data_IF_290156744340
#
_entry.id   IF_290156744340
#
_cell.length_a   1.000
_cell.length_b   1.000
_cell.length_c   1.000
_cell.angle_alpha   90.00
_cell.angle_beta   90.00
_cell.angle_gamma   90.00
#
_symmetry.space_group_name_H-M   'P 1'
#
loop_
_entity.id
_entity.type
_entity.pdbx_description
1 polymer ?
#
# COMPACT_ATOMS: atom_id res chain seq x y z
N UNK A 1 -29.85 3.07 14.66
CA UNK A 1 -28.75 2.56 14.99
C UNK A 1 -27.37 3.14 15.30
N UNK A 2 -26.90 3.92 16.67
CA UNK A 2 -26.35 4.84 16.56
C UNK A 2 -25.53 3.95 16.95
N UNK A 3 -24.08 4.47 16.38
CA UNK A 3 -22.78 3.71 16.16
C UNK A 3 -22.46 4.68 17.09
N UNK A 4 -21.57 4.23 18.69
CA UNK A 4 -20.58 5.08 19.46
C UNK A 4 -19.37 4.07 19.43
N UNK A 5 -18.29 5.23 19.01
CA UNK A 5 -16.91 4.88 18.83
C UNK A 5 -16.29 5.14 20.55
N UNK A 6 -15.09 4.25 20.48
CA UNK A 6 -14.11 4.58 22.09
C UNK A 6 -13.67 5.95 21.93
N UNK A 7 -14.31 6.67 23.59
CA UNK A 7 -13.85 8.05 23.30
C UNK A 7 -11.74 8.54 23.15
N UNK A 8 -11.14 7.72 23.18
CA UNK A 8 -9.98 7.21 22.78
C UNK A 8 -9.46 8.39 21.59
N UNK A 9 -10.41 7.74 20.64
CA UNK A 9 -9.98 8.19 19.74
C UNK A 9 -10.85 9.63 19.17
N UNK A 10 -11.32 10.19 19.95
CA UNK A 10 -12.11 11.96 20.15
C UNK A 10 -10.80 12.68 20.28
N UNK A 11 -9.24 11.99 20.90
CA UNK A 11 -8.25 12.80 20.93
C UNK A 11 -7.39 12.56 20.27
N UNK A 12 -7.46 11.83 19.26
CA UNK A 12 -6.64 11.79 17.91
C UNK A 12 -6.91 12.47 16.94
N UNK A 13 -6.44 13.36 16.05
CA UNK A 13 -5.79 14.30 15.27
C UNK A 13 -6.11 13.70 14.20
N UNK A 14 -7.17 13.78 13.14
CA UNK A 14 -7.36 13.39 11.79
C UNK A 14 -6.47 13.93 11.17
N UNK A 15 -5.50 12.43 10.44
CA UNK A 15 -4.93 12.48 9.50
C UNK A 15 -5.41 14.10 8.19
N UNK A 16 -4.66 14.91 7.47
CA UNK A 16 -4.93 15.95 6.65
C UNK A 16 -3.90 15.19 5.45
N UNK A 17 -4.54 14.87 4.30
CA UNK A 17 -3.87 14.67 3.29
C UNK A 17 -3.89 15.62 2.44
N UNK A 18 -2.69 15.77 1.89
CA UNK A 18 -1.84 16.92 0.38
C UNK A 18 -3.39 16.89 -0.16
N UNK A 19 -4.02 16.46 -0.67
CA UNK A 19 -5.05 16.34 -1.87
C UNK A 19 -6.93 16.57 -0.86
N UNK A 20 -7.33 17.24 -0.95
CA UNK A 20 -8.59 17.38 -0.78
C UNK A 20 -9.57 15.88 -0.79
N UNK A 21 -10.20 15.47 0.44
CA UNK A 21 -10.64 13.95 0.62
C UNK A 21 -11.59 13.86 -1.07
N UNK A 22 -11.67 12.95 -1.21
CA UNK A 22 -12.40 12.64 -2.85
C UNK A 22 -12.14 13.39 -4.13
N UNK A 23 -10.47 13.72 -4.16
CA UNK A 23 -9.79 14.33 -5.56
C UNK A 23 -9.06 13.37 -5.63
N UNK A 24 -9.25 12.92 -6.94
CA UNK A 24 -7.53 13.19 -7.39
C UNK A 24 -6.51 13.72 -7.11
N UNK A 25 -5.12 14.05 -7.54
CA UNK A 25 -4.30 14.72 -7.91
C UNK A 25 -4.45 15.53 -8.97
N UNK A 26 -4.96 14.79 -10.01
CA UNK A 26 -4.94 15.14 -11.48
C UNK A 26 -6.39 16.05 -11.23
N UNK A 27 -7.15 15.95 -10.88
CA UNK A 27 -8.70 16.67 -10.55
C UNK A 27 -8.87 18.17 -9.90
N UNK A 28 -7.14 18.35 -8.93
CA UNK A 28 -7.14 19.67 -8.08
C UNK A 28 -5.51 20.29 -9.39
N UNK A 29 -5.02 19.24 -9.81
CA UNK A 29 -3.77 19.73 -10.47
C UNK A 29 -3.91 20.15 -12.06
N UNK A 30 -5.46 19.85 -12.39
CA UNK A 30 -5.44 19.96 -13.77
C UNK A 30 -4.68 18.98 -14.89
N UNK A 31 -4.63 19.03 -16.50
CA UNK A 31 -3.92 17.93 -17.15
C UNK A 31 -2.75 18.70 -17.63
N UNK A 32 -2.59 20.08 -17.73
CA UNK A 32 -1.43 20.39 -17.40
C UNK A 32 -0.09 20.41 -16.40
N UNK A 33 -0.36 19.82 -15.57
CA UNK A 33 0.51 20.34 -13.94
C UNK A 33 0.99 18.71 -13.72
N UNK A 34 2.33 19.24 -13.62
CA UNK A 34 3.26 17.65 -13.17
C UNK A 34 3.03 16.87 -11.54
N UNK A 35 2.35 15.94 -11.29
CA UNK A 35 2.45 15.60 -10.26
C UNK A 35 3.34 15.05 -8.92
N UNK A 36 4.13 15.30 -8.02
CA UNK A 36 5.14 15.73 -7.29
C UNK A 36 5.01 15.58 -6.51
N UNK A 37 3.56 15.72 -5.50
CA UNK A 37 3.59 15.72 -3.77
C UNK A 37 3.16 14.34 -3.25
N UNK A 38 3.52 13.57 -4.33
CA UNK A 38 3.65 12.38 -3.35
C UNK A 38 4.51 10.97 -3.20
N UNK A 39 6.05 12.10 -3.93
CA UNK A 39 6.45 10.94 -4.01
C UNK A 39 6.46 9.57 -4.63
N UNK A 40 5.68 9.78 -5.81
CA UNK A 40 4.93 8.78 -6.77
C UNK A 40 6.45 8.33 -7.58
N UNK A 41 6.80 7.48 -8.46
CA UNK A 41 7.60 6.95 -9.52
C UNK A 41 7.20 8.04 -10.47
N UNK A 42 7.52 9.00 -10.97
CA UNK A 42 7.68 9.84 -12.57
C UNK A 42 7.74 8.52 -13.62
N UNK A 43 8.27 7.41 -13.44
CA UNK A 43 8.78 6.25 -14.52
C UNK A 43 7.51 5.44 -14.78
N UNK A 44 6.77 5.02 -15.86
CA UNK A 44 5.94 3.72 -15.99
C UNK A 44 6.32 2.66 -15.03
N UNK A 45 5.60 1.66 -14.80
CA UNK A 45 5.86 0.68 -14.18
C UNK A 45 6.32 -0.61 -14.96
N UNK A 46 7.44 -1.41 -14.64
CA UNK A 46 7.97 -2.05 -15.44
C UNK A 46 7.17 -3.23 -16.10
N UNK A 47 7.26 -3.09 -17.88
CA UNK A 47 6.35 -4.09 -18.34
C UNK A 47 6.17 -4.97 -17.74
N UNK A 48 6.92 -6.09 -17.02
CA UNK A 48 7.18 -7.18 -16.38
C UNK A 48 5.87 -7.82 -15.20
N UNK A 49 6.01 -6.39 -14.53
CA UNK A 49 5.19 -5.35 -13.18
C UNK A 49 3.16 -6.07 -13.77
N UNK A 50 3.51 -5.11 -15.29
CA UNK A 50 1.94 -5.25 -15.83
C UNK A 50 1.61 -6.18 -16.36
N UNK A 51 2.49 -6.78 -16.76
CA UNK A 51 2.30 -8.45 -17.34
C UNK A 51 1.72 -9.67 -16.26
N UNK A 52 2.62 -9.43 -15.00
CA UNK A 52 2.07 -10.27 -13.88
C UNK A 52 0.87 -10.07 -13.14
N UNK A 53 0.79 -8.79 -12.97
CA UNK A 53 -0.70 -8.08 -12.14
C UNK A 53 -1.94 -8.84 -13.77
N UNK A 54 -1.81 -8.35 -14.67
CA UNK A 54 -2.48 -9.02 -15.99
C UNK A 54 -3.25 -10.81 -15.86
N UNK A 55 -1.66 -11.43 -15.48
CA UNK A 55 -2.09 -12.69 -15.35
C UNK A 55 -2.90 -12.76 -14.10
N UNK A 56 -2.59 -12.57 -12.72
CA UNK A 56 -2.82 -12.36 -11.57
C UNK A 56 -4.30 -12.07 -11.32
N UNK A 57 -4.98 -10.88 -11.85
CA UNK A 57 -6.08 -10.77 -12.25
C UNK A 57 -7.04 -11.55 -12.45
N UNK A 58 -6.74 -12.92 -13.69
CA UNK A 58 -7.56 -13.46 -13.65
C UNK A 58 -7.94 -14.33 -12.87
N UNK A 59 -7.18 -14.81 -11.50
CA UNK A 59 -8.00 -15.30 -10.25
C UNK A 59 -7.88 -14.80 -9.17
N UNK A 60 -8.81 -13.32 -9.42
CA UNK A 60 -8.80 -12.31 -8.32
C UNK A 60 -9.80 -12.76 -7.20
N UNK A 61 -10.86 -13.68 -7.44
CA UNK A 61 -11.90 -14.44 -6.54
C UNK A 61 -11.15 -15.44 -5.59
N UNK A 62 -9.87 -16.00 -5.79
CA UNK A 62 -9.19 -16.49 -4.90
C UNK A 62 -8.54 -15.76 -3.95
N UNK A 63 -8.32 -16.39 -2.08
CA UNK A 63 -7.27 -16.13 -1.66
C UNK A 63 -6.05 -16.08 -1.90
N UNK A 64 -4.62 -15.65 -1.90
CA UNK A 64 -3.45 -15.48 -2.32
C UNK A 64 -3.18 -16.86 -0.98
N UNK A 65 -1.68 -16.45 -1.24
CA UNK A 65 -0.94 -17.70 -0.37
C UNK A 65 -0.97 -16.96 1.20
N UNK A 66 -1.60 -17.02 2.12
CA UNK A 66 -1.80 -16.53 3.45
C UNK A 66 -0.28 -15.81 4.34
N UNK A 67 0.58 -16.86 3.60
CA UNK A 67 2.10 -16.86 4.34
C UNK A 67 3.09 -16.09 3.50
N UNK A 68 2.69 -15.77 2.27
CA UNK A 68 3.34 -14.87 1.43
C UNK A 68 4.83 -15.54 1.01
N UNK A 69 4.45 -16.69 0.67
CA UNK A 69 5.83 -17.82 0.86
C UNK A 69 6.73 -17.34 -0.04
N UNK A 70 6.58 -17.33 -1.40
CA UNK A 70 6.75 -17.10 -2.88
C UNK A 70 7.77 -15.74 -2.23
N UNK A 71 6.73 -14.73 -1.93
CA UNK A 71 7.28 -13.43 -2.05
C UNK A 71 8.83 -12.87 -0.98
N UNK A 72 8.51 -13.84 0.14
CA UNK A 72 9.33 -14.35 1.41
C UNK A 72 10.98 -14.15 0.77
N UNK A 73 10.84 -15.94 0.41
CA UNK A 73 11.85 -16.28 -0.39
C UNK A 73 12.70 -15.51 -1.31
N UNK A 74 11.76 -14.93 -2.30
CA UNK A 74 12.69 -13.73 -3.49
C UNK A 74 13.16 -13.20 -2.07
N UNK A 75 12.16 -11.88 -1.84
CA UNK A 75 13.20 -10.99 -0.73
C UNK A 75 14.55 -11.79 0.21
N UNK A 76 13.85 -12.64 0.55
CA UNK A 76 15.47 -13.37 1.18
C UNK A 76 16.70 -13.19 0.75
N UNK A 77 16.59 -14.15 -0.56
CA UNK A 77 17.94 -14.57 -1.43
C UNK A 77 18.40 -12.83 -2.12
N UNK A 78 17.61 -11.97 -1.95
CA UNK A 78 17.57 -10.84 -2.52
C UNK A 78 19.09 -9.97 -1.83
N UNK A 79 18.09 -10.59 -0.55
CA UNK A 79 18.78 -9.53 0.16
C UNK A 79 20.35 -10.47 1.34
N UNK A 80 20.09 -11.84 0.94
CA UNK A 80 21.18 -12.55 1.81
C UNK A 80 20.94 -12.72 3.00
N UNK A 81 19.48 -13.10 3.26
CA UNK A 81 18.74 -13.52 4.56
C UNK A 81 17.90 -14.52 4.91
N UNK A 82 17.72 -14.98 6.10
CA UNK A 82 17.01 -15.95 6.10
C UNK A 82 15.45 -15.40 5.76
N UNK A 83 14.39 -16.34 5.29
CA UNK A 83 12.88 -15.97 4.97
C UNK A 83 11.90 -15.72 5.83
N UNK A 84 12.74 -16.14 7.69
CA UNK A 84 11.97 -16.30 9.01
C UNK A 84 12.20 -14.50 8.75
N UNK A 85 13.31 -13.96 9.17
CA UNK A 85 13.78 -12.33 9.08
C UNK A 85 12.56 -11.39 8.39
N UNK A 86 12.08 -12.26 7.46
CA UNK A 86 11.09 -11.18 6.37
C UNK A 86 9.25 -10.88 6.64
N UNK A 87 8.60 -9.74 6.96
CA UNK A 87 7.53 -9.56 7.57
C UNK A 87 7.10 -9.36 6.11
N UNK A 88 6.00 -9.24 5.93
CA UNK A 88 5.24 -8.56 4.64
C UNK A 88 3.91 -8.14 4.94
N UNK A 89 3.55 -6.90 4.69
CA UNK A 89 2.06 -5.74 4.86
C UNK A 89 1.43 -5.36 3.90
N UNK A 90 0.87 -5.09 3.66
CA UNK A 90 -0.10 -3.78 2.65
C UNK A 90 0.67 -2.73 2.91
N UNK A 91 1.82 -2.44 2.47
CA UNK A 91 2.35 -0.89 2.72
C UNK A 91 2.89 -0.81 4.27
N UNK A 92 4.22 -0.21 3.91
CA UNK A 92 4.65 0.00 4.92
C UNK A 92 4.50 0.71 6.38
N UNK A 93 3.29 1.11 6.21
CA UNK A 93 2.01 2.28 7.03
C UNK A 93 1.72 1.40 8.16
N UNK A 94 1.55 -0.41 7.30
CA UNK A 94 0.72 -1.68 8.56
C UNK A 94 1.76 -2.08 9.31
N UNK A 95 3.29 -1.81 9.25
CA UNK A 95 3.91 -2.33 10.33
C UNK A 95 3.88 -1.07 11.11
N UNK A 96 3.97 0.18 10.68
CA UNK A 96 3.99 1.35 11.85
C UNK A 96 3.01 1.26 12.91
N UNK A 97 1.60 0.48 12.26
CA UNK A 97 0.17 0.52 13.08
C UNK A 97 0.68 -0.74 13.83
N UNK A 98 0.76 -2.08 13.60
CA UNK A 98 1.18 -2.93 14.36
C UNK A 98 2.47 -2.17 15.35
N UNK A 99 3.25 -2.07 15.29
CA UNK A 99 4.25 -1.24 15.98
C UNK A 99 3.88 -0.21 17.40
N UNK A 100 2.52 0.34 16.77
CA UNK A 100 2.03 1.41 17.90
C UNK A 100 1.50 0.76 18.92
N UNK A 101 0.51 -0.90 18.80
CA UNK A 101 0.13 -1.24 19.79
C UNK A 101 1.65 -2.36 20.72
#
# INVERSE_FOLDING_TARGET
MTVRYNDHLSSIPGYTPGVPKGHSAEDVAGSDLAQLASNESPFPPLPEVVEAIGRAATAMNRYPDPAATRLRRRLADRHEIEPGQISIANGSCEFLLAAAE
#
